data_IF_087917641818
#
_entry.id   IF_087917641818
#
_cell.length_a   1.000
_cell.length_b   1.000
_cell.length_c   1.000
_cell.angle_alpha   90.00
_cell.angle_beta   90.00
_cell.angle_gamma   90.00
#
_symmetry.space_group_name_H-M   'P 1'
#
loop_
_entity.id
_entity.type
_entity.pdbx_description
1 polymer ?
#
# COMPACT_ATOMS: atom_id res chain seq x y z
N UNK A 1 -6.18 -12.48 2.93
CA UNK A 1 -5.29 -11.07 2.94
C UNK A 1 -4.58 -11.28 1.80
N UNK A 2 -4.64 -10.65 0.43
CA UNK A 2 -3.87 -10.62 -0.78
C UNK A 2 -2.69 -9.43 -0.59
N UNK A 3 -1.48 -9.58 -0.12
CA UNK A 3 -0.39 -8.71 -0.62
C UNK A 3 -0.11 -8.73 -2.06
N UNK A 4 -0.21 -7.24 -2.24
CA UNK A 4 0.26 -7.00 -3.81
C UNK A 4 1.88 -6.22 -3.84
N UNK A 5 2.25 -6.00 -4.70
CA UNK A 5 3.69 -5.37 -4.36
C UNK A 5 4.00 -4.83 -6.05
N UNK A 6 4.55 -3.53 -5.79
CA UNK A 6 5.04 -2.58 -7.00
C UNK A 6 6.18 -2.44 -6.98
N UNK A 7 7.35 -3.33 -7.96
CA UNK A 7 8.97 -2.74 -7.62
C UNK A 7 9.15 -1.55 -8.23
N UNK A 8 9.98 -0.38 -7.73
CA UNK A 8 10.62 -0.14 -8.40
C UNK A 8 11.78 -0.38 -8.91
N UNK A 9 13.03 0.84 -9.19
CA UNK A 9 14.13 0.38 -9.18
C UNK A 9 15.27 0.18 -8.02
N UNK A 10 14.49 1.40 -7.04
CA UNK A 10 15.13 1.23 -5.65
C UNK A 10 14.30 1.08 -4.63
N UNK A 11 13.22 0.98 -4.78
CA UNK A 11 11.98 0.23 -4.08
C UNK A 11 11.19 -0.47 -4.37
N UNK A 12 10.49 -1.33 -3.37
CA UNK A 12 9.49 -1.69 -3.59
C UNK A 12 8.07 -1.20 -2.21
N UNK A 13 6.67 -1.29 -2.99
CA UNK A 13 5.69 -1.06 -2.53
C UNK A 13 5.14 -1.83 -2.15
N UNK A 14 4.88 -2.49 -1.13
CA UNK A 14 3.52 -3.50 -0.67
C UNK A 14 2.11 -3.20 -0.17
N UNK A 15 1.60 -3.03 -0.35
CA UNK A 15 -0.03 -3.49 -0.84
C UNK A 15 -1.07 -4.13 -0.23
N UNK A 16 -1.71 -3.31 1.00
CA UNK A 16 -2.31 -4.87 1.62
C UNK A 16 -3.91 -3.69 2.09
N UNK A 17 -4.85 -4.72 1.37
CA UNK A 17 -6.57 -4.40 1.38
C UNK A 17 -6.75 -5.53 2.75
N UNK A 18 -7.00 -4.87 3.25
CA UNK A 18 -8.13 -6.09 4.74
C UNK A 18 -9.59 -5.11 4.88
N UNK A 19 -10.73 -6.18 4.91
CA UNK A 19 -12.44 -5.90 5.51
C UNK A 19 -11.55 -5.31 6.84
N UNK A 20 -12.04 -4.54 7.29
CA UNK A 20 -12.67 -3.73 8.73
C UNK A 20 -14.16 -4.09 8.67
N UNK A 21 -14.29 -5.37 9.41
CA UNK A 21 -15.92 -5.76 10.08
C UNK A 21 -16.54 -3.86 10.39
N UNK A 22 -17.56 -4.26 9.70
CA UNK A 22 -18.58 -2.85 10.28
C UNK A 22 -18.37 -1.41 9.45
N UNK A 23 -17.24 -1.19 9.21
CA UNK A 23 -16.31 0.21 8.77
C UNK A 23 -16.07 -0.03 7.14
N UNK A 24 -16.31 -0.83 6.52
CA UNK A 24 -15.69 -0.95 5.01
C UNK A 24 -14.25 -1.48 4.97
N UNK A 25 -13.27 -1.47 3.49
CA UNK A 25 -12.19 -1.76 3.30
C UNK A 25 -11.41 -0.72 3.55
N UNK A 26 -10.00 -1.09 4.00
CA UNK A 26 -8.76 -0.75 4.59
C UNK A 26 -7.93 -1.04 3.76
N UNK A 27 -7.17 0.21 3.38
CA UNK A 27 -6.21 0.06 2.04
C UNK A 27 -4.69 0.31 3.16
N UNK A 28 -3.45 -0.21 3.15
CA UNK A 28 -2.07 0.24 3.61
C UNK A 28 -0.89 -0.13 2.16
N UNK A 29 -0.38 0.87 2.55
CA UNK A 29 0.72 0.60 1.14
C UNK A 29 2.24 1.06 2.68
N UNK A 30 3.04 0.13 2.04
CA UNK A 30 4.41 0.38 3.01
C UNK A 30 5.49 0.28 2.13
N UNK A 31 6.26 1.15 1.89
CA UNK A 31 7.36 1.79 0.82
C UNK A 31 8.42 1.39 1.26
N UNK A 32 9.63 0.34 0.98
CA UNK A 32 11.00 0.12 1.36
C UNK A 32 11.59 0.00 0.09
N UNK A 33 13.00 0.40 0.44
CA UNK A 33 13.85 0.61 -0.37
C UNK A 33 14.31 -1.07 -0.44
N UNK A 34 14.61 -1.65 -1.87
CA UNK A 34 14.74 -2.89 -2.37
C UNK A 34 16.28 -3.48 -1.56
N UNK A 35 15.57 -4.38 -0.64
CA UNK A 35 16.76 -5.41 0.21
C UNK A 35 16.22 -5.06 1.64
N UNK A 36 15.59 -3.65 1.84
CA UNK A 36 15.64 -3.45 3.55
C UNK A 36 14.37 -4.88 3.10
N UNK A 37 14.33 -4.56 5.35
CA UNK A 37 13.12 -6.02 5.93
C UNK A 37 12.09 -4.69 5.91
N UNK A 38 10.80 -5.20 5.66
CA UNK A 38 9.43 -4.71 5.46
C UNK A 38 8.99 -4.41 6.91
N UNK A 39 9.87 -4.56 7.96
CA UNK A 39 9.19 -4.60 9.19
C UNK A 39 9.78 -3.20 9.88
N UNK A 40 10.70 -1.99 9.42
CA UNK A 40 11.51 -1.43 9.61
C UNK A 40 11.16 -0.18 9.05
N UNK A 41 10.58 0.19 8.04
CA UNK A 41 10.08 1.23 6.94
C UNK A 41 8.85 1.86 7.01
N UNK A 42 8.80 2.96 6.18
CA UNK A 42 7.41 3.72 5.83
C UNK A 42 6.37 2.78 5.53
N UNK A 43 5.59 2.97 6.38
CA UNK A 43 4.28 2.36 6.47
C UNK A 43 3.41 3.60 6.47
N UNK A 44 3.20 3.79 5.10
CA UNK A 44 2.28 4.91 4.65
C UNK A 44 0.44 4.23 4.55
N UNK A 45 0.11 4.32 6.12
CA UNK A 45 -1.29 3.92 5.96
C UNK A 45 -2.47 4.78 5.52
N UNK A 46 -3.16 4.76 4.04
CA UNK A 46 -3.82 5.00 4.27
C UNK A 46 -5.68 4.94 5.41
N UNK A 47 -5.85 5.27 6.35
CA UNK A 47 -7.10 5.93 7.24
C UNK A 47 -7.93 6.28 6.54
N UNK A 48 -8.33 6.05 5.19
CA UNK A 48 -9.49 6.14 4.50
C UNK A 48 -10.07 4.80 4.38
N UNK A 49 -11.46 5.04 4.57
CA UNK A 49 -12.18 3.95 4.13
C UNK A 49 -12.13 4.26 2.96
N UNK A 50 -13.08 2.65 2.38
CA UNK A 50 -13.64 2.69 1.44
C UNK A 50 -14.67 1.41 0.74
N UNK A 51 -15.50 1.85 0.08
CA UNK A 51 -16.96 0.90 -0.05
C UNK A 51 -17.07 -0.11 -0.26
N UNK A 52 -16.12 -0.57 -0.96
CA UNK A 52 -15.65 -1.88 -1.77
C UNK A 52 -14.26 -2.07 -2.12
N UNK A 53 -13.93 -3.10 -2.19
CA UNK A 53 -12.21 -4.14 -2.09
C UNK A 53 -12.04 -2.73 -3.48
N UNK A 54 -12.30 -2.88 -4.58
CA UNK A 54 -11.86 -2.60 -5.70
C UNK A 54 -11.11 -1.42 -5.59
N UNK A 55 -12.08 -0.57 -5.13
CA UNK A 55 -11.64 0.86 -4.69
C UNK A 55 -10.69 1.46 -3.80
N UNK A 56 -10.27 0.46 -2.69
CA UNK A 56 -9.39 0.44 -1.36
C UNK A 56 -8.23 -0.04 -2.54
N UNK A 57 -7.81 -1.36 -3.88
CA UNK A 57 -7.15 -1.99 -4.19
C UNK A 57 -6.54 -0.35 -5.26
N UNK A 58 -7.36 0.35 -5.56
CA UNK A 58 -6.78 1.25 -6.57
C UNK A 58 -6.46 2.54 -6.24
N UNK A 59 -7.13 2.57 -4.70
CA UNK A 59 -6.17 3.72 -4.40
C UNK A 59 -4.90 3.72 -3.47
N UNK A 60 -5.05 2.27 -3.25
CA UNK A 60 -3.53 1.75 -2.63
C UNK A 60 -2.75 1.90 -4.17
N UNK A 61 -2.64 1.28 -5.16
CA UNK A 61 -2.05 1.58 -6.14
C UNK A 61 -1.31 2.48 -6.43
N UNK A 62 -2.60 3.71 -6.65
CA UNK A 62 -2.67 4.96 -6.92
C UNK A 62 -1.06 5.21 -6.10
N UNK A 63 -1.50 5.28 -5.14
CA UNK A 63 -0.46 5.88 -4.03
C UNK A 63 0.62 5.35 -3.87
N UNK A 64 0.98 3.93 -3.63
CA UNK A 64 1.93 3.25 -4.04
C UNK A 64 2.69 3.82 -5.07
N UNK A 65 2.18 3.91 -6.42
CA UNK A 65 3.11 4.43 -7.69
C UNK A 65 3.26 6.21 -6.94
N UNK A 66 2.48 6.75 -6.66
CA UNK A 66 3.03 8.34 -6.50
C UNK A 66 4.63 8.35 -5.25
N UNK A 67 4.04 7.51 -4.53
CA UNK A 67 5.51 7.38 -3.02
C UNK A 67 6.37 7.06 -3.93
N UNK A 68 6.72 5.79 -4.95
CA UNK A 68 7.78 5.50 -5.94
C UNK A 68 8.36 6.32 -6.52
N UNK A 69 7.34 7.15 -7.21
CA UNK A 69 7.90 7.81 -8.23
C UNK A 69 8.66 9.64 -7.37
N UNK A 70 7.86 9.55 -6.06
CA UNK A 70 8.50 10.57 -5.48
C UNK A 70 9.68 9.98 -4.70
N UNK A 71 10.02 8.66 -4.37
CA UNK A 71 11.53 8.59 -3.94
C UNK A 71 12.35 8.36 -5.17
N UNK A 72 12.38 8.63 -6.44
CA UNK A 72 12.83 8.09 -7.60
C UNK A 72 14.07 9.70 -7.60
#
# INVERSE_FOLDING_TARGET
MEDRIISSMTHDAYMTVSDRIGDGWVASVCVVPKGAAKNNELIVKLDTFFECEEVAWKSAETLARAELNNLK
#
